data_IF_762951597818
#
_entry.id   IF_762951597818
#
_cell.length_a   1.000
_cell.length_b   1.000
_cell.length_c   1.000
_cell.angle_alpha   90.00
_cell.angle_beta   90.00
_cell.angle_gamma   90.00
#
_symmetry.space_group_name_H-M   'P 1'
#
loop_
_entity.id
_entity.type
_entity.pdbx_description
1 polymer ?
#
# COMPACT_ATOMS: atom_id res chain seq x y z
N UNK A 1 -53.86 29.21 16.02
CA UNK A 1 -53.72 30.99 16.42
C UNK A 1 -52.47 30.65 17.68
N UNK A 2 -51.68 31.48 16.91
CA UNK A 2 -50.17 31.78 17.75
C UNK A 2 -49.22 31.22 18.85
N UNK A 3 -48.15 30.82 18.86
CA UNK A 3 -46.89 30.80 19.39
C UNK A 3 -46.70 31.67 20.79
N UNK A 4 -46.36 30.94 21.72
CA UNK A 4 -45.18 31.80 22.53
C UNK A 4 -44.33 30.56 22.73
N UNK A 5 -43.04 30.10 22.24
CA UNK A 5 -41.63 30.57 22.44
C UNK A 5 -41.05 30.43 24.48
N UNK A 6 -40.38 29.68 24.31
CA UNK A 6 -39.65 29.95 25.64
C UNK A 6 -37.79 29.13 24.68
N UNK A 7 -37.40 30.38 24.89
CA UNK A 7 -35.47 29.91 25.13
C UNK A 7 -35.30 29.71 26.19
N UNK A 8 -34.34 28.37 26.46
CA UNK A 8 -33.12 27.84 25.51
C UNK A 8 -32.04 27.69 26.59
N UNK A 9 -31.46 26.48 26.89
CA UNK A 9 -29.98 26.18 27.42
C UNK A 9 -28.93 25.89 26.30
N UNK A 10 -28.06 26.33 26.51
CA UNK A 10 -27.05 25.93 25.93
C UNK A 10 -25.85 25.46 26.79
N UNK A 11 -26.06 23.69 26.27
CA UNK A 11 -25.10 22.83 27.00
C UNK A 11 -23.47 23.19 26.27
N UNK A 12 -22.91 23.34 26.97
CA UNK A 12 -20.96 23.89 26.87
C UNK A 12 -20.98 22.64 25.83
N UNK A 13 -20.00 22.90 25.27
CA UNK A 13 -19.32 22.26 24.56
C UNK A 13 -18.12 21.51 25.72
N UNK A 14 -17.99 20.13 25.79
CA UNK A 14 -17.18 19.39 26.30
C UNK A 14 -15.56 19.66 26.24
N UNK A 15 -14.57 20.15 26.81
CA UNK A 15 -13.48 20.54 26.62
C UNK A 15 -12.33 19.08 26.14
N UNK A 16 -12.87 18.40 26.22
CA UNK A 16 -12.22 16.97 25.89
C UNK A 16 -12.28 16.67 24.34
N UNK A 17 -13.18 17.69 23.14
CA UNK A 17 -13.03 17.20 21.83
C UNK A 17 -11.76 18.30 21.73
N UNK A 18 -11.52 19.52 22.44
CA UNK A 18 -10.40 19.87 21.57
C UNK A 18 -9.10 19.11 22.09
N UNK A 19 -8.91 18.41 22.86
CA UNK A 19 -7.14 18.20 22.84
C UNK A 19 -6.88 17.04 21.81
N UNK A 20 -7.90 16.45 20.81
CA UNK A 20 -7.49 15.38 19.98
C UNK A 20 -6.71 16.29 18.94
N UNK A 21 -6.55 17.52 18.13
CA UNK A 21 -6.75 18.22 17.36
C UNK A 21 -5.59 18.84 17.24
N UNK A 22 -5.56 19.30 18.41
CA UNK A 22 -3.86 20.29 18.77
C UNK A 22 -2.25 19.09 18.38
N UNK A 23 -2.61 17.79 18.00
CA UNK A 23 -1.06 17.37 17.66
C UNK A 23 -0.44 17.09 16.12
N UNK A 24 -1.32 17.38 15.43
CA UNK A 24 -1.47 16.97 14.04
C UNK A 24 -0.44 18.39 12.84
N UNK A 25 -0.56 19.38 13.91
CA UNK A 25 -0.30 20.82 13.02
C UNK A 25 1.27 20.60 12.84
N UNK A 26 2.05 20.07 13.08
CA UNK A 26 3.55 20.30 12.47
C UNK A 26 4.08 19.33 11.54
N UNK A 27 2.82 18.72 10.67
CA UNK A 27 3.03 18.38 9.59
C UNK A 27 1.86 18.30 8.56
N UNK A 28 1.80 19.62 7.97
CA UNK A 28 0.92 19.92 7.25
C UNK A 28 1.58 19.87 5.80
N UNK A 29 1.54 18.50 5.05
CA UNK A 29 1.78 18.40 3.30
C UNK A 29 0.19 18.26 2.84
N UNK A 30 0.24 19.15 1.76
CA UNK A 30 -1.35 19.62 1.20
C UNK A 30 -1.80 17.95 1.02
N UNK A 31 -2.89 17.41 1.31
CA UNK A 31 -4.06 16.28 0.82
C UNK A 31 -4.46 16.72 -0.45
N UNK A 32 -4.02 15.62 -1.89
CA UNK A 32 -4.30 15.56 -2.90
C UNK A 32 -6.28 14.88 -3.07
N UNK A 33 -7.03 15.65 -3.38
CA UNK A 33 -8.49 15.33 -4.01
C UNK A 33 -8.39 14.54 -4.32
N UNK A 34 -7.29 14.00 -5.86
CA UNK A 34 -7.39 12.67 -6.18
C UNK A 34 -7.21 10.99 -5.59
N UNK A 35 -8.50 10.41 -5.11
CA UNK A 35 -8.41 9.36 -3.91
C UNK A 35 -8.42 8.09 -5.09
N UNK A 36 -8.33 8.02 -6.28
CA UNK A 36 -7.52 6.95 -7.13
C UNK A 36 -6.78 6.23 -7.02
N UNK A 37 -6.46 5.07 -6.57
CA UNK A 37 -5.78 4.21 -6.15
C UNK A 37 -4.44 4.50 -7.13
N UNK A 38 -5.00 3.95 -8.63
CA UNK A 38 -3.60 4.58 -9.64
C UNK A 38 -3.07 6.01 -9.48
N UNK A 39 -4.06 6.85 -9.77
CA UNK A 39 -3.49 8.16 -9.53
C UNK A 39 -2.63 8.28 -8.63
N UNK A 40 -3.20 8.09 -6.76
CA UNK A 40 -2.11 8.08 -5.77
C UNK A 40 -1.07 7.31 -6.02
N UNK A 41 -0.96 6.28 -6.77
CA UNK A 41 0.61 5.37 -6.50
C UNK A 41 1.65 6.38 -7.31
N UNK A 42 1.29 6.85 -8.73
CA UNK A 42 1.83 7.79 -9.74
C UNK A 42 2.25 8.86 -8.33
N UNK A 43 1.19 9.80 -7.73
CA UNK A 43 1.73 10.61 -7.33
C UNK A 43 2.79 10.43 -6.02
N UNK A 44 2.37 9.55 -4.97
CA UNK A 44 3.20 8.80 -4.02
C UNK A 44 4.80 8.76 -4.67
N UNK A 45 5.01 8.19 -5.85
CA UNK A 45 6.10 8.24 -6.51
C UNK A 45 6.90 8.90 -6.69
N UNK A 46 6.59 9.78 -7.45
CA UNK A 46 7.00 11.20 -7.75
C UNK A 46 7.52 12.32 -6.63
N UNK A 47 6.58 12.41 -5.99
CA UNK A 47 6.66 12.89 -4.37
C UNK A 47 7.69 12.52 -3.37
N UNK A 48 7.85 11.32 -3.60
CA UNK A 48 8.41 10.65 -2.57
C UNK A 48 10.04 10.55 -2.89
N UNK A 49 9.75 10.75 -4.23
CA UNK A 49 12.04 11.92 -4.65
C UNK A 49 12.15 12.59 -3.62
N UNK A 50 11.14 13.58 -2.98
CA UNK A 50 12.03 14.76 -2.00
C UNK A 50 11.16 14.90 -0.80
N UNK A 51 10.23 14.49 -1.06
CA UNK A 51 9.16 14.07 0.66
C UNK A 51 9.40 12.85 1.16
N UNK A 52 10.01 12.54 2.20
CA UNK A 52 10.13 11.19 3.36
C UNK A 52 8.71 10.54 3.21
N UNK A 53 8.20 9.08 3.44
CA UNK A 53 7.26 8.66 3.45
C UNK A 53 6.42 8.99 4.60
N UNK A 54 6.96 9.09 5.62
CA UNK A 54 6.27 9.67 6.93
C UNK A 54 5.44 11.19 6.80
N UNK A 55 5.92 11.72 5.94
CA UNK A 55 5.45 13.02 5.77
C UNK A 55 4.68 12.68 4.45
N UNK A 56 4.36 11.61 3.65
CA UNK A 56 3.31 11.62 2.93
C UNK A 56 1.97 11.00 3.23
N UNK A 57 1.12 11.43 3.39
CA UNK A 57 0.01 11.54 3.87
C UNK A 57 -1.09 10.62 2.54
N UNK A 58 -1.40 9.23 3.48
CA UNK A 58 -1.23 8.32 1.82
C UNK A 58 -2.80 7.47 2.50
N UNK A 59 -3.99 7.57 2.41
CA UNK A 59 -5.18 7.12 2.53
C UNK A 59 -5.85 6.47 2.07
N UNK A 60 -6.66 5.34 2.65
CA UNK A 60 -7.50 4.26 1.96
C UNK A 60 -8.67 5.06 1.80
N UNK A 61 -8.64 5.55 1.10
CA UNK A 61 -10.60 6.24 0.82
C UNK A 61 -11.79 5.40 -0.05
N UNK A 62 -12.78 6.23 0.16
CA UNK A 62 -14.08 5.01 -0.70
C UNK A 62 -14.03 4.24 -1.68
N UNK A 63 -14.92 2.94 -2.34
CA UNK A 63 -14.60 2.19 -2.95
C UNK A 63 -14.63 3.00 -4.61
N UNK A 64 -15.28 3.69 -4.67
CA UNK A 64 -15.89 4.45 -5.80
C UNK A 64 -15.02 5.76 -5.70
N UNK A 65 -14.60 6.41 -6.85
CA UNK A 65 -13.60 8.10 -6.39
C UNK A 65 -14.72 8.60 -7.00
N UNK A 66 -14.74 9.99 -6.24
CA UNK A 66 -15.76 10.86 -6.57
C UNK A 66 -15.51 11.70 -7.75
N UNK A 67 -13.53 11.65 -7.68
CA UNK A 67 -13.31 12.89 -9.08
C UNK A 67 -13.56 11.74 -9.83
N UNK A 68 -12.94 10.49 -10.20
CA UNK A 68 -12.76 9.99 -11.37
C UNK A 68 -14.10 8.76 -11.73
N UNK A 69 -14.88 8.37 -10.87
CA UNK A 69 -15.90 7.80 -11.25
C UNK A 69 -15.63 6.23 -11.05
N UNK A 70 -13.92 5.85 -11.17
CA UNK A 70 -13.23 5.26 -11.06
C UNK A 70 -13.94 3.85 -9.70
N UNK A 71 -13.82 2.43 -9.65
CA UNK A 71 -14.07 1.70 -8.60
C UNK A 71 -12.65 0.64 -8.53
N UNK A 72 -11.77 0.42 -7.61
CA UNK A 72 -11.22 -0.39 -6.77
C UNK A 72 -11.07 -0.77 -5.81
N UNK A 73 -10.79 -2.00 -5.92
CA UNK A 73 -10.79 -3.40 -4.46
C UNK A 73 -10.42 -2.77 -3.46
N UNK A 74 -10.98 -3.56 -1.82
CA UNK A 74 -10.15 -2.34 -0.79
C UNK A 74 -8.59 -3.11 -0.80
N UNK A 75 -8.43 -4.34 -1.30
CA UNK A 75 -6.58 -4.48 -1.35
C UNK A 75 -5.76 -3.60 -2.55
N UNK A 76 -6.01 -3.32 -3.22
CA UNK A 76 -5.35 -2.28 -4.39
C UNK A 76 -5.39 -0.79 -3.67
N UNK A 77 -6.59 -0.64 -2.58
CA UNK A 77 -6.50 0.68 -1.91
C UNK A 77 -5.67 1.14 -1.08
N UNK A 78 -5.74 -0.49 -0.01
CA UNK A 78 -4.33 -0.56 0.63
C UNK A 78 -3.12 -0.47 0.74
N UNK A 79 -2.60 -1.29 -0.47
CA UNK A 79 -1.48 -1.82 -0.91
C UNK A 79 -0.52 -0.35 -1.24
N UNK A 80 -1.30 0.26 -2.13
CA UNK A 80 -0.91 1.45 -2.73
C UNK A 80 -1.12 2.82 -1.65
N UNK A 81 -2.19 2.69 -0.36
CA UNK A 81 -1.67 3.50 0.69
C UNK A 81 -0.49 2.87 1.80
N UNK A 82 -0.07 1.87 1.58
CA UNK A 82 0.92 1.30 2.38
C UNK A 82 1.87 1.63 2.85
N UNK A 83 2.77 2.27 1.45
CA UNK A 83 4.45 2.80 2.17
C UNK A 83 4.51 4.16 2.12
N UNK A 84 3.63 4.74 2.64
CA UNK A 84 3.12 6.25 2.87
C UNK A 84 3.09 6.26 4.65
N UNK A 85 2.13 7.63 5.07
CA UNK A 85 1.68 7.77 6.17
C UNK A 85 0.13 7.18 6.19
N UNK A 86 -0.05 6.24 6.36
CA UNK A 86 -1.33 5.04 6.29
C UNK A 86 -2.32 6.10 7.34
N UNK A 87 -3.49 6.10 6.39
CA UNK A 87 -4.71 6.19 6.84
C UNK A 87 -5.84 6.42 6.33
N UNK A 88 -6.84 5.99 6.78
CA UNK A 88 -8.48 5.85 6.22
C UNK A 88 -9.43 7.32 6.14
N UNK A 89 -9.54 7.65 4.83
CA UNK A 89 -10.33 8.54 4.66
C UNK A 89 -12.08 8.21 4.10
N UNK A 90 -12.46 7.27 4.54
CA UNK A 90 -13.54 6.38 4.10
C UNK A 90 -14.81 6.01 5.70
N UNK A 91 -16.05 6.18 5.22
CA UNK A 91 -16.68 6.43 6.19
C UNK A 91 -17.19 4.44 6.90
N UNK A 92 -16.21 4.63 7.94
CA UNK A 92 -16.15 3.01 8.38
C UNK A 92 -17.61 2.52 8.75
N UNK A 93 -18.28 3.25 8.91
CA UNK A 93 -19.81 3.05 9.17
C UNK A 93 -20.76 2.15 7.92
N UNK A 94 -20.35 2.17 7.09
CA UNK A 94 -20.68 1.76 5.36
C UNK A 94 -19.62 0.35 5.63
N UNK A 95 -18.74 -0.14 6.32
CA UNK A 95 -17.53 -1.34 6.06
C UNK A 95 -18.82 -2.63 6.22
N UNK A 96 -18.51 -3.45 5.70
CA UNK A 96 -18.85 -4.91 5.32
C UNK A 96 -18.27 -5.37 6.62
N UNK A 97 -18.58 -6.57 7.13
CA UNK A 97 -17.72 -7.48 8.06
C UNK A 97 -16.48 -8.05 7.53
N UNK A 98 -16.70 -8.40 6.67
CA UNK A 98 -15.38 -8.79 5.44
C UNK A 98 -14.32 -7.79 5.22
N UNK A 99 -14.56 -6.40 5.14
CA UNK A 99 -13.94 -5.43 4.44
C UNK A 99 -13.43 -4.75 5.74
N UNK A 100 -14.21 -4.80 6.87
CA UNK A 100 -13.16 -4.48 9.11
C UNK A 100 -12.37 -5.55 8.70
N UNK A 101 -12.36 -6.57 8.63
CA UNK A 101 -11.36 -7.49 8.67
C UNK A 101 -9.96 -7.45 7.85
N UNK A 102 -10.40 -7.17 7.05
CA UNK A 102 -9.14 -7.17 5.43
C UNK A 102 -8.35 -5.52 5.95
N UNK A 103 -9.03 -4.19 6.73
CA UNK A 103 -8.96 -3.37 7.04
C UNK A 103 -8.03 -3.28 8.24
N UNK A 104 -8.23 -4.16 9.13
CA UNK A 104 -7.52 -4.43 10.62
C UNK A 104 -6.39 -4.91 10.25
N UNK A 105 -6.62 -6.10 9.46
CA UNK A 105 -5.12 -6.70 8.88
C UNK A 105 -4.06 -5.68 8.13
N UNK A 106 -4.92 -4.83 7.34
CA UNK A 106 -3.82 -3.49 6.88
C UNK A 106 -3.52 -2.63 7.89
N UNK A 107 -4.16 -2.54 8.75
CA UNK A 107 -4.14 -1.30 10.06
C UNK A 107 -2.51 -1.86 10.67
N UNK A 108 -2.87 -3.21 11.07
CA UNK A 108 -2.13 -3.93 11.83
C UNK A 108 -0.59 -4.05 11.39
N UNK A 109 -0.25 -4.39 9.70
CA UNK A 109 0.64 -4.50 9.12
C UNK A 109 1.22 -3.32 9.38
N UNK A 110 0.78 -2.04 8.54
CA UNK A 110 1.11 -0.87 8.73
C UNK A 110 1.80 -0.38 10.38
N UNK A 111 1.37 -0.78 11.15
CA UNK A 111 1.87 -0.91 13.13
C UNK A 111 3.03 -1.30 13.33
N UNK A 112 3.45 -2.86 12.89
CA UNK A 112 4.18 -3.45 12.56
C UNK A 112 5.46 -3.06 11.78
N UNK A 113 5.43 -2.17 10.70
CA UNK A 113 6.34 -1.63 9.60
C UNK A 113 6.45 -0.48 9.45
N UNK A 114 5.59 0.53 10.25
CA UNK A 114 6.16 1.95 10.04
C UNK A 114 7.59 2.36 10.68
N UNK A 115 7.58 1.67 11.10
CA UNK A 115 9.66 1.85 11.06
C UNK A 115 10.23 1.96 10.64
N UNK A 116 10.37 0.51 9.24
CA UNK A 116 10.98 0.37 8.36
C UNK A 116 10.55 1.32 7.31
N UNK A 117 9.41 1.62 7.09
CA UNK A 117 8.28 3.14 5.89
C UNK A 117 9.02 3.84 6.06
N UNK A 118 9.37 4.38 7.45
CA UNK A 118 9.25 5.98 7.47
C UNK A 118 11.47 6.01 7.65
N UNK A 119 12.12 4.90 7.87
CA UNK A 119 13.46 5.42 7.87
C UNK A 119 14.53 4.01 6.97
N UNK A 120 13.49 3.58 5.94
CA UNK A 120 14.07 2.78 5.15
C UNK A 120 14.23 3.67 4.29
N UNK A 121 15.27 3.25 2.61
CA UNK A 121 15.36 4.03 1.85
C UNK A 121 14.15 3.59 1.12
N UNK A 122 13.62 4.51 0.19
CA UNK A 122 12.94 4.54 -0.55
C UNK A 122 13.55 4.15 -2.18
N UNK A 123 12.73 2.97 -2.62
CA UNK A 123 13.15 2.79 -4.35
C UNK A 123 11.97 2.54 -5.86
N UNK A 124 12.17 2.50 -6.60
CA UNK A 124 11.09 2.51 -7.41
C UNK A 124 11.30 1.85 -8.79
N UNK A 125 10.55 1.67 -10.03
CA UNK A 125 10.89 1.31 -10.54
C UNK A 125 9.71 1.15 -11.31
N UNK A 126 9.38 0.93 -13.20
CA UNK A 126 8.63 0.39 -14.21
C UNK A 126 7.68 1.60 -14.76
N UNK A 127 7.46 2.68 -14.05
CA UNK A 127 6.87 3.61 -14.46
C UNK A 127 7.43 4.52 -16.07
N UNK A 128 8.38 4.24 -16.26
CA UNK A 128 8.74 4.81 -17.51
C UNK A 128 7.64 4.22 -19.04
N UNK A 129 7.75 2.83 -18.87
CA UNK A 129 6.90 1.80 -19.88
C UNK A 129 5.39 1.82 -19.00
N UNK A 130 3.83 2.81 -19.65
CA UNK A 130 3.13 2.55 -19.00
C UNK A 130 2.44 1.29 -19.23
N UNK A 131 2.72 0.33 -19.80
CA UNK A 131 2.82 -1.30 -20.54
C UNK A 131 3.12 -1.98 -19.03
N UNK A 132 4.05 -1.78 -18.37
CA UNK A 132 4.89 -2.04 -17.46
C UNK A 132 4.38 -2.22 -16.44
N UNK A 133 4.31 -3.07 -15.10
CA UNK A 133 4.27 -3.16 -14.01
C UNK A 133 5.10 -2.38 -13.07
N UNK A 134 4.41 -0.79 -12.49
CA UNK A 134 5.30 -0.34 -11.41
C UNK A 134 5.47 -0.75 -9.90
N UNK A 135 6.79 -0.38 -9.52
CA UNK A 135 6.84 -0.91 -8.42
C UNK A 135 7.19 0.48 -7.36
N UNK A 136 7.25 0.43 -6.45
CA UNK A 136 7.29 1.33 -5.41
C UNK A 136 7.73 0.64 -4.27
N UNK A 137 8.88 0.63 -3.15
CA UNK A 137 9.59 -0.12 -2.50
C UNK A 137 9.99 0.72 -1.33
N UNK A 138 10.37 0.05 0.22
CA UNK A 138 10.90 0.92 0.96
C UNK A 138 11.90 -0.30 1.61
N UNK A 139 13.75 -0.20 1.69
CA UNK A 139 14.23 -1.14 1.87
C UNK A 139 14.79 -0.31 2.95
N UNK A 140 15.13 -1.73 4.57
CA UNK A 140 15.90 -1.40 5.40
C UNK A 140 17.47 -1.12 4.98
N UNK A 141 18.07 -0.20 5.58
CA UNK A 141 19.55 0.81 5.38
C UNK A 141 20.75 -0.68 5.79
N UNK A 142 20.48 -1.74 6.33
CA UNK A 142 21.03 -3.07 6.50
C UNK A 142 21.16 -4.02 5.74
N UNK A 143 19.74 -4.09 5.09
CA UNK A 143 19.41 -5.15 3.93
C UNK A 143 18.80 -5.95 4.71
N UNK A 144 18.39 -5.99 5.84
CA UNK A 144 17.38 -7.01 6.69
C UNK A 144 16.43 -7.64 6.12
N UNK A 145 15.65 -6.21 5.58
CA UNK A 145 14.15 -6.40 5.01
C UNK A 145 13.87 -5.37 3.85
N UNK A 146 12.55 -5.40 3.61
CA UNK A 146 12.41 -4.42 2.02
C UNK A 146 10.82 -4.88 1.89
N UNK A 147 9.73 -3.78 1.72
CA UNK A 147 8.75 -3.34 1.42
C UNK A 147 8.28 -3.52 -0.37
N UNK A 148 7.53 -4.41 -0.90
CA UNK A 148 7.44 -3.35 -2.20
C UNK A 148 5.76 -3.23 -2.49
N UNK A 149 5.31 -2.73 -2.85
CA UNK A 149 3.89 -2.54 -3.65
C UNK A 149 4.17 -2.57 -5.20
N UNK A 150 3.51 -3.41 -5.70
CA UNK A 150 3.68 -3.73 -7.34
C UNK A 150 2.27 -3.40 -8.11
N UNK A 151 2.01 -2.88 -8.66
CA UNK A 151 0.88 -2.40 -9.37
C UNK A 151 1.01 -2.48 -11.08
N UNK A 152 -0.39 -3.17 -11.33
CA UNK A 152 -0.47 -4.30 -12.71
C UNK A 152 -0.71 -2.71 -13.56
N UNK A 153 -0.64 -2.70 -14.77
CA UNK A 153 -0.93 -1.60 -15.70
C UNK A 153 -2.41 -1.39 -16.31
N UNK A 154 -2.85 -0.60 -16.28
CA UNK A 154 -4.17 -0.53 -17.13
C UNK A 154 -4.43 -1.43 -18.09
N UNK A 155 -3.30 -1.22 -18.88
CA UNK A 155 -3.25 -2.81 -20.31
C UNK A 155 -2.70 -3.35 -20.00
N UNK A 156 -3.00 -4.72 -19.82
CA UNK A 156 -2.14 -5.99 -19.65
C UNK A 156 -2.08 -6.74 -20.88
N UNK A 157 -1.62 -6.63 -21.87
CA UNK A 157 -1.32 -7.19 -22.63
C UNK A 157 -1.16 -8.28 -22.55
N UNK A 158 -1.28 -9.72 -23.39
CA UNK A 158 -0.67 -11.18 -23.39
C UNK A 158 0.49 -11.21 -23.22
N UNK A 159 1.47 -10.91 -22.24
CA UNK A 159 2.76 -10.65 -22.66
C UNK A 159 3.63 -10.46 -20.92
N UNK A 160 4.47 -11.79 -20.85
CA UNK A 160 5.55 -12.15 -19.79
C UNK A 160 6.24 -10.67 -19.32
N UNK A 161 5.83 -10.20 -18.03
CA UNK A 161 6.79 -8.70 -17.51
C UNK A 161 7.58 -9.25 -16.78
N UNK A 162 9.10 -8.96 -16.41
CA UNK A 162 9.46 -8.81 -15.19
C UNK A 162 9.69 -8.14 -14.31
N UNK A 163 9.86 -8.24 -13.08
CA UNK A 163 9.76 -7.21 -11.67
C UNK A 163 10.86 -7.09 -11.32
N UNK A 164 11.87 -6.22 -11.47
CA UNK A 164 13.04 -6.26 -10.56
C UNK A 164 12.79 -5.25 -9.37
N UNK A 165 13.46 -6.08 -7.68
CA UNK A 165 13.20 -5.52 -6.93
C UNK A 165 14.61 -4.88 -6.28
N UNK A 166 14.52 -3.38 -6.75
CA UNK A 166 15.95 -2.90 -6.78
C UNK A 166 15.99 -2.85 -4.74
N UNK A 167 17.64 -2.29 -4.37
CA UNK A 167 17.84 -2.25 -3.38
C UNK A 167 17.89 -3.11 -1.81
N UNK A 168 17.88 -4.71 -2.39
CA UNK A 168 18.98 -5.67 -1.57
C UNK A 168 20.09 -6.03 -2.03
N UNK A 169 20.55 -6.50 -0.95
CA UNK A 169 21.73 -7.64 -0.99
C UNK A 169 21.84 -7.60 -1.68
N UNK A 170 23.03 -7.93 -2.99
CA UNK A 170 23.35 -8.92 -3.99
C UNK A 170 23.95 -10.71 -3.22
N UNK A 171 24.49 -10.06 -2.25
CA UNK A 171 25.20 -11.51 -1.83
C UNK A 171 23.87 -12.14 -0.75
N UNK A 172 23.05 -11.58 -0.22
CA UNK A 172 21.89 -12.39 0.72
C UNK A 172 20.79 -13.10 0.03
N UNK A 173 20.33 -13.61 0.91
CA UNK A 173 19.15 -14.86 0.51
C UNK A 173 17.87 -13.97 1.15
N UNK A 174 16.77 -14.03 0.52
CA UNK A 174 15.47 -13.10 1.21
C UNK A 174 14.48 -14.43 1.04
N UNK A 175 13.64 -15.18 1.84
CA UNK A 175 12.51 -15.22 1.96
C UNK A 175 11.46 -14.29 1.18
N UNK A 176 10.75 -15.01 1.02
CA UNK A 176 9.07 -13.81 0.25
C UNK A 176 8.14 -13.78 1.18
N UNK A 177 7.38 -12.90 1.66
CA UNK A 177 5.67 -12.84 1.88
C UNK A 177 5.07 -11.95 0.89
N UNK A 178 4.04 -12.59 0.73
CA UNK A 178 3.41 -11.60 -0.03
C UNK A 178 1.76 -11.41 0.54
N UNK A 179 0.98 -10.12 0.44
CA UNK A 179 -0.50 -9.70 0.41
C UNK A 179 -0.46 -9.77 -0.91
N UNK A 180 -1.63 -10.46 -1.53
CA UNK A 180 -2.12 -10.73 -2.73
C UNK A 180 -3.54 -10.95 -2.66
N UNK A 181 -4.62 -10.29 -3.04
CA UNK A 181 -5.80 -10.49 -3.28
C UNK A 181 -6.41 -11.25 -4.45
N UNK A 182 -7.46 -12.38 -3.52
CA UNK A 182 -8.20 -13.17 -4.94
C UNK A 182 -8.58 -12.32 -6.57
N UNK A 183 -8.53 -10.82 -6.45
CA UNK A 183 -8.58 -10.10 -7.81
C UNK A 183 -7.78 -9.97 -8.38
N UNK A 184 -5.96 -10.74 -7.90
CA UNK A 184 -5.23 -10.46 -8.84
C UNK A 184 -5.07 -10.93 -10.27
N UNK A 185 -5.73 -12.20 -10.36
CA UNK A 185 -5.86 -12.64 -11.63
C UNK A 185 -7.00 -13.84 -11.29
N UNK A 186 -6.85 -14.52 -12.75
CA UNK A 186 -7.23 -15.96 -12.67
C UNK A 186 -6.44 -16.63 -11.32
N UNK A 187 -7.17 -17.42 -10.94
CA UNK A 187 -6.40 -18.73 -10.11
C UNK A 187 -5.23 -19.29 -10.68
N UNK A 188 -5.42 -19.47 -12.15
CA UNK A 188 -4.91 -20.66 -12.67
C UNK A 188 -3.68 -19.79 -13.92
N UNK A 189 -3.48 -18.66 -13.22
CA UNK A 189 -2.66 -18.21 -13.91
C UNK A 189 -1.58 -17.15 -13.26
N UNK A 190 -1.01 -18.13 -11.85
CA UNK A 190 -0.52 -17.72 -11.19
C UNK A 190 1.36 -18.00 -11.32
N UNK A 191 2.49 -17.20 -11.41
CA UNK A 191 3.46 -17.49 -11.31
C UNK A 191 3.65 -18.31 -9.99
N UNK A 192 4.90 -20.06 -10.30
CA UNK A 192 5.33 -20.96 -9.19
C UNK A 192 5.25 -19.91 -7.90
N UNK A 193 6.58 -19.20 -8.28
CA UNK A 193 6.75 -18.27 -6.97
C UNK A 193 6.31 -17.54 -5.95
N UNK A 194 4.95 -16.99 -6.71
CA UNK A 194 3.93 -16.27 -6.15
C UNK A 194 3.22 -17.35 -5.22
N UNK A 195 2.90 -18.64 -5.93
CA UNK A 195 2.41 -19.52 -5.01
C UNK A 195 3.07 -20.35 -3.84
N UNK A 196 4.76 -19.92 -3.99
CA UNK A 196 5.55 -20.39 -2.87
C UNK A 196 5.83 -19.28 -1.82
N UNK A 197 5.06 -18.42 -2.17
CA UNK A 197 5.28 -17.06 -1.16
C UNK A 197 4.44 -17.80 0.28
N UNK A 198 4.78 -17.41 1.31
CA UNK A 198 4.16 -17.19 2.62
C UNK A 198 3.51 -15.91 2.64
N UNK A 199 1.58 -16.07 3.42
CA UNK A 199 1.41 -15.34 3.55
C UNK A 199 2.44 -13.73 4.24
N UNK A 200 1.94 -12.38 4.03
CA UNK A 200 2.49 -11.22 5.04
C UNK A 200 2.52 -11.39 6.32
N UNK A 201 3.53 -11.18 6.75
CA UNK A 201 3.70 -11.44 8.52
C UNK A 201 3.44 -12.80 8.99
N UNK A 202 3.34 -13.80 8.03
CA UNK A 202 3.06 -15.29 8.37
C UNK A 202 4.88 -15.91 8.94
N UNK A 203 4.64 -16.66 9.38
CA UNK A 203 5.62 -17.89 10.19
C UNK A 203 5.94 -18.68 9.54
N UNK A 204 4.91 -19.03 8.22
CA UNK A 204 5.10 -20.35 7.33
C UNK A 204 6.37 -20.19 6.55
N UNK A 205 6.94 -21.59 6.40
CA UNK A 205 7.77 -21.50 5.19
C UNK A 205 7.62 -21.29 3.57
N UNK A 206 8.50 -20.45 3.24
CA UNK A 206 8.54 -19.93 1.76
C UNK A 206 10.26 -19.79 1.42
N UNK A 207 9.70 -19.93 -0.29
CA UNK A 207 10.97 -19.99 -0.98
C UNK A 207 11.86 -18.92 -0.74
N UNK A 208 12.90 -19.04 -0.57
CA UNK A 208 14.32 -17.42 -0.86
C UNK A 208 14.35 -17.86 -1.55
N UNK A 209 15.59 -16.87 -2.23
CA UNK A 209 15.86 -16.64 -3.41
C UNK A 209 17.37 -15.63 -2.94
N UNK A 210 18.00 -15.40 -3.97
CA UNK A 210 19.71 -14.89 -3.71
C UNK A 210 18.82 -12.96 -4.22
N UNK A 211 19.23 -12.05 -3.74
CA UNK A 211 19.26 -10.58 -3.88
C UNK A 211 19.60 -10.09 -5.13
N UNK A 212 21.16 -10.92 -5.79
CA UNK A 212 21.27 -10.91 -6.71
C UNK A 212 20.23 -11.26 -8.26
N UNK A 213 19.52 -12.54 -8.14
CA UNK A 213 18.25 -13.15 -9.00
C UNK A 213 17.62 -11.80 -8.95
N UNK A 214 16.90 -11.46 -7.75
CA UNK A 214 15.99 -10.62 -7.50
C UNK A 214 16.15 -9.15 -7.93
N UNK A 215 17.39 -8.62 -8.07
CA UNK A 215 17.40 -7.12 -8.84
C UNK A 215 17.74 -7.23 -10.24
N UNK A 216 18.29 -8.16 -10.63
CA UNK A 216 18.98 -8.43 -12.04
C UNK A 216 17.82 -9.12 -13.01
N UNK A 217 17.76 -10.16 -12.53
CA UNK A 217 16.52 -11.50 -13.28
C UNK A 217 15.24 -10.85 -12.92
N UNK A 218 15.25 -10.40 -11.51
CA UNK A 218 13.51 -10.15 -11.60
C UNK A 218 12.16 -11.11 -11.58
N UNK A 219 11.38 -11.03 -10.97
CA UNK A 219 10.49 -11.68 -11.07
C UNK A 219 9.57 -12.28 -12.02
N UNK A 220 9.19 -13.01 -12.77
CA UNK A 220 7.99 -13.00 -13.52
C UNK A 220 6.48 -12.77 -13.17
N UNK A 221 5.96 -11.68 -13.76
CA UNK A 221 4.20 -11.50 -13.91
C UNK A 221 4.43 -11.92 -15.10
N UNK A 222 3.20 -12.95 -14.79
CA UNK A 222 1.79 -13.11 -16.04
C UNK A 222 1.14 -12.23 -16.45
N UNK A 223 -0.03 -12.07 -17.01
CA UNK A 223 -1.10 -11.38 -17.40
C UNK A 223 -1.99 -11.22 -16.39
N UNK A 224 -1.53 -10.07 -15.07
CA UNK A 224 -2.67 -10.35 -13.73
C UNK A 224 -3.67 -9.31 -14.70
N UNK A 225 -5.02 -8.94 -13.57
CA UNK A 225 -5.71 -8.07 -14.22
C UNK A 225 -5.09 -6.99 -13.92
N UNK A 226 -5.98 -5.90 -14.98
CA UNK A 226 -5.40 -4.71 -14.85
C UNK A 226 -5.51 -3.52 -13.45
N UNK A 227 -5.63 -2.74 -13.02
CA UNK A 227 -5.54 -1.75 -11.82
C UNK A 227 -5.46 -2.76 -10.87
N UNK A 228 -4.48 -3.57 -10.66
CA UNK A 228 -4.27 -4.47 -9.28
C UNK A 228 -3.16 -4.16 -8.53
N UNK A 229 -3.22 -4.41 -7.01
CA UNK A 229 -1.91 -4.28 -6.25
C UNK A 229 -1.21 -5.83 -5.72
N UNK A 230 -0.19 -5.98 -5.69
CA UNK A 230 0.60 -7.00 -4.90
C UNK A 230 1.71 -6.35 -4.38
N UNK A 231 1.53 -6.56 -2.70
CA UNK A 231 2.33 -6.25 -1.69
C UNK A 231 3.61 -7.64 -1.79
N UNK A 232 4.98 -7.03 -1.42
CA UNK A 232 5.87 -8.29 -1.48
C UNK A 232 6.24 -7.70 0.02
N UNK A 233 6.85 -8.36 0.98
CA UNK A 233 7.81 -8.36 2.11
C UNK A 233 8.54 -9.12 2.06
N UNK A 234 10.09 -8.77 2.10
CA UNK A 234 11.19 -9.52 1.80
C UNK A 234 11.82 -9.53 3.50
N UNK A 235 12.21 -10.68 3.42
CA UNK A 235 13.38 -10.70 4.90
C UNK A 235 14.24 -11.48 5.06
N UNK A 236 15.48 -11.28 5.31
CA UNK A 236 16.85 -11.75 5.10
C UNK A 236 16.79 -12.61 5.57
N UNK A 237 17.11 -14.10 5.26
CA UNK A 237 17.60 -15.76 5.66
C UNK A 237 19.23 -15.47 6.21
N UNK A 238 19.43 -15.91 7.41
CA UNK A 238 20.65 -16.96 8.01
C UNK A 238 20.84 -17.94 7.18
N UNK A 239 21.84 -18.20 6.22
CA UNK A 239 22.31 -19.64 5.95
C UNK A 239 23.13 -20.37 7.23
#
# INVERSE_FOLDING_TARGET
MFRKHVVGERVAPDETAELVSRRTEDRDVPRTEKHHPLDRSRMLRWTGLLVPPEMLGSHVASTVSSVTGRTSDLHTRCAIAFLGHFGVEWDIRELEDAEAVILSRWISAYQEHRELISTGRVVADGDFDPDAPALRGVVATDGSEAIYTIVTPPLSADSRRRVRLPGLLAEARYRVESARPGSLGPWWLSPHWLDETAGLDSDADAASYSGSLLREAGLDLLTLHPDRALVLRLVRVDD
#
